data_IF_926567962499
#
_entry.id   IF_926567962499
#
_cell.length_a   1.000
_cell.length_b   1.000
_cell.length_c   1.000
_cell.angle_alpha   90.00
_cell.angle_beta   90.00
_cell.angle_gamma   90.00
#
_symmetry.space_group_name_H-M   'P 1'
#
loop_
_entity.id
_entity.type
_entity.pdbx_description
1 polymer ?
#
# COMPACT_ATOMS: atom_id res chain seq x y z
N UNK A 1 3.49 -30.20 -4.46
CA UNK A 1 2.60 -29.81 -2.81
C UNK A 1 1.17 -28.94 -3.63
N UNK A 2 -0.19 -29.13 -2.87
CA UNK A 2 -1.12 -29.16 -3.17
C UNK A 2 -1.25 -27.60 -1.87
N UNK A 3 -2.12 -26.85 -2.59
CA UNK A 3 -2.41 -25.61 -2.17
C UNK A 3 -3.58 -25.13 -2.28
N UNK A 4 -4.35 -24.54 -0.89
CA UNK A 4 -5.30 -23.87 -1.27
C UNK A 4 -5.10 -22.22 -0.85
N UNK A 5 -5.75 -21.44 -1.94
CA UNK A 5 -5.01 -20.27 -2.09
C UNK A 5 -6.76 -19.22 -1.57
N UNK A 6 -6.05 -18.60 -0.50
CA UNK A 6 -6.45 -17.15 0.29
C UNK A 6 -6.23 -15.96 -0.43
N UNK A 7 -6.62 -15.12 -1.32
CA UNK A 7 -6.50 -13.64 -1.24
C UNK A 7 -7.84 -12.73 -1.99
N UNK A 8 -7.59 -11.92 -1.96
CA UNK A 8 -8.63 -10.91 -2.93
C UNK A 8 -7.93 -9.40 -3.71
N UNK A 9 -7.35 -8.84 -3.28
CA UNK A 9 -6.75 -7.59 -4.12
C UNK A 9 -5.97 -7.55 -4.94
N UNK A 10 -5.51 -6.77 -5.77
CA UNK A 10 -4.14 -7.04 -6.93
C UNK A 10 -3.57 -7.45 -6.31
N UNK A 11 -2.94 -7.26 -5.15
CA UNK A 11 -1.23 -7.27 -4.53
C UNK A 11 -1.10 -8.72 -4.75
N UNK A 12 -2.66 -9.57 -4.22
CA UNK A 12 -2.47 -11.31 -4.23
C UNK A 12 -2.03 -11.99 -5.48
N UNK A 13 -2.67 -10.86 -6.85
CA UNK A 13 -2.77 -11.77 -7.70
C UNK A 13 -1.31 -12.35 -8.79
N UNK A 14 0.34 -11.87 -8.38
CA UNK A 14 1.22 -12.25 -9.10
C UNK A 14 1.43 -13.35 -8.18
N UNK A 15 1.45 -13.24 -6.79
CA UNK A 15 1.39 -14.66 -5.89
C UNK A 15 0.13 -15.65 -6.63
N UNK A 16 -0.52 -15.70 -6.92
CA UNK A 16 -1.57 -16.65 -7.41
C UNK A 16 -1.17 -17.20 -8.66
N UNK A 17 -1.09 -16.14 -9.54
CA UNK A 17 -0.58 -16.47 -11.09
C UNK A 17 1.16 -17.52 -10.98
N UNK A 18 1.97 -16.99 -10.28
CA UNK A 18 3.12 -17.76 -10.23
C UNK A 18 3.38 -18.97 -9.91
N UNK A 19 2.09 -19.31 -8.50
CA UNK A 19 1.54 -20.76 -7.93
C UNK A 19 0.76 -21.88 -9.23
N UNK A 20 0.25 -20.79 -9.83
CA UNK A 20 -0.32 -21.69 -11.37
C UNK A 20 0.77 -22.21 -12.10
N UNK A 21 1.50 -21.60 -12.37
CA UNK A 21 2.97 -21.53 -13.54
C UNK A 21 3.41 -22.32 -12.91
N UNK A 22 3.46 -22.93 -11.19
CA UNK A 22 4.45 -23.36 -11.27
C UNK A 22 4.40 -25.24 -11.05
N UNK A 23 5.78 -26.02 -11.65
CA UNK A 23 4.77 -27.41 -11.74
C UNK A 23 4.72 -28.17 -10.72
N UNK A 24 5.60 -27.87 -9.92
CA UNK A 24 5.61 -28.24 -8.38
C UNK A 24 4.41 -27.88 -7.47
N UNK A 25 3.39 -27.04 -7.95
CA UNK A 25 2.74 -27.09 -6.72
C UNK A 25 1.03 -26.80 -7.79
N UNK A 26 -0.09 -27.10 -6.82
CA UNK A 26 -1.27 -28.19 -7.25
C UNK A 26 -2.10 -26.91 -6.53
N UNK A 27 -2.67 -25.71 -7.74
CA UNK A 27 -3.76 -24.87 -6.55
C UNK A 27 -5.20 -25.91 -6.43
N UNK A 28 -6.00 -26.10 -5.36
CA UNK A 28 -6.97 -27.15 -5.65
C UNK A 28 -8.20 -25.72 -5.55
N UNK A 29 -7.64 -25.20 -4.82
CA UNK A 29 -9.30 -24.16 -4.61
C UNK A 29 -8.40 -22.21 -4.41
N UNK A 30 -9.36 -21.58 -4.62
CA UNK A 30 -9.43 -20.27 -4.04
C UNK A 30 -10.13 -19.48 -3.08
N UNK A 31 -10.30 -19.10 -2.05
CA UNK A 31 -11.01 -18.71 -1.21
C UNK A 31 -10.68 -16.69 -1.22
N UNK A 32 -11.56 -16.52 -1.60
CA UNK A 32 -11.49 -14.66 -1.71
C UNK A 32 -13.17 -13.73 -1.13
N UNK A 33 -12.65 -13.11 -0.99
CA UNK A 33 -14.23 -12.21 -0.76
C UNK A 33 -15.50 -12.05 -1.77
N UNK A 34 -16.92 -12.02 -1.33
CA UNK A 34 -17.62 -11.95 -1.88
C UNK A 34 -17.07 -11.07 -2.59
N UNK A 35 -18.30 -10.83 -4.16
CA UNK A 35 -17.95 -9.86 -5.27
C UNK A 35 -18.65 -8.36 -4.33
N UNK A 36 -17.84 -7.16 -4.90
CA UNK A 36 -18.64 -5.92 -4.29
C UNK A 36 -18.66 -5.20 -5.18
N UNK A 37 -19.49 -4.12 -5.28
CA UNK A 37 -19.95 -3.06 -6.07
C UNK A 37 -18.85 -2.72 -6.10
N UNK A 38 -18.28 -2.32 -7.07
CA UNK A 38 -17.22 -1.05 -7.29
C UNK A 38 -17.42 0.17 -8.56
N UNK A 39 -16.95 0.82 -7.93
CA UNK A 39 -17.02 2.09 -9.41
C UNK A 39 -18.40 2.99 -9.12
N UNK A 40 -18.77 3.90 -10.33
CA UNK A 40 -20.03 4.20 -10.36
C UNK A 40 -21.08 3.48 -11.22
N UNK A 41 -21.59 2.74 -10.54
CA UNK A 41 -23.03 2.01 -11.06
C UNK A 41 -23.27 0.77 -10.02
N UNK A 42 -24.67 -0.41 -10.35
CA UNK A 42 -25.07 -1.27 -9.81
C UNK A 42 -24.25 -2.49 -9.91
N UNK A 43 -23.37 -2.46 -11.13
CA UNK A 43 -22.71 -3.74 -11.32
C UNK A 43 -21.94 -4.22 -10.20
N UNK A 44 -21.96 -5.57 -10.15
CA UNK A 44 -20.87 -6.84 -8.91
C UNK A 44 -19.77 -6.81 -10.19
N UNK A 45 -18.78 -6.22 -8.97
CA UNK A 45 -17.44 -6.96 -9.86
C UNK A 45 -16.51 -8.10 -9.37
N UNK A 46 -16.08 -9.35 -9.35
CA UNK A 46 -15.50 -10.14 -8.92
C UNK A 46 -14.26 -9.61 -8.67
N UNK A 47 -13.99 -9.99 -7.42
CA UNK A 47 -12.35 -9.95 -7.29
C UNK A 47 -11.04 -10.10 -8.05
N UNK A 48 -10.16 -8.98 -8.44
CA UNK A 48 -9.41 -9.52 -8.71
C UNK A 48 -8.80 -10.91 -8.96
N UNK A 49 -8.81 -11.58 -7.72
CA UNK A 49 -7.83 -12.89 -7.60
C UNK A 49 -9.02 -13.77 -7.99
N UNK A 50 -10.53 -13.83 -8.00
CA UNK A 50 -11.67 -14.12 -8.44
C UNK A 50 -11.06 -13.97 -9.77
N UNK A 51 -10.98 -13.18 -10.80
CA UNK A 51 -10.66 -13.08 -12.21
C UNK A 51 -9.74 -14.40 -12.73
N UNK A 52 -8.37 -14.37 -12.08
CA UNK A 52 -7.38 -15.27 -12.26
C UNK A 52 -8.08 -16.92 -12.12
N UNK A 53 -8.75 -16.42 -10.81
CA UNK A 53 -9.02 -18.27 -10.84
C UNK A 53 -10.37 -18.70 -11.71
N UNK A 54 -10.84 -18.00 -12.37
CA UNK A 54 -11.83 -18.48 -13.22
C UNK A 54 -11.28 -18.53 -14.63
N UNK A 55 -10.21 -17.88 -15.09
CA UNK A 55 -9.32 -18.17 -16.08
C UNK A 55 -8.55 -19.27 -15.93
N UNK A 56 -8.61 -20.31 -14.55
CA UNK A 56 -8.38 -21.60 -14.61
C UNK A 56 -8.94 -22.67 -14.08
N UNK A 57 -10.08 -22.82 -14.38
CA UNK A 57 -10.52 -23.25 -14.18
C UNK A 57 -11.41 -23.71 -12.75
N UNK A 58 -10.78 -22.90 -12.16
CA UNK A 58 -10.23 -22.99 -10.25
C UNK A 58 -11.70 -23.10 -9.51
N UNK A 59 -12.14 -24.19 -8.57
CA UNK A 59 -13.13 -23.71 -7.45
C UNK A 59 -12.64 -22.99 -6.50
N UNK A 60 -14.07 -21.88 -6.65
CA UNK A 60 -13.51 -20.27 -5.58
C UNK A 60 -14.79 -20.57 -4.89
N UNK A 61 -14.56 -20.18 -3.67
CA UNK A 61 -15.32 -20.18 -2.29
C UNK A 61 -15.32 -18.69 -1.83
N UNK A 62 -16.34 -18.32 -1.98
CA UNK A 62 -16.75 -16.64 -1.40
C UNK A 62 -17.18 -16.51 0.15
N UNK A 63 -16.76 -17.26 1.00
CA UNK A 63 -17.46 -16.50 2.49
C UNK A 63 -17.93 -15.59 2.98
N UNK A 64 -19.12 -14.87 3.07
CA UNK A 64 -19.01 -13.73 4.15
C UNK A 64 -18.18 -13.44 5.32
N UNK A 65 -18.30 -15.18 6.17
CA UNK A 65 -17.48 -14.92 7.14
C UNK A 65 -16.62 -16.55 7.01
N UNK A 66 -15.82 -16.66 6.55
CA UNK A 66 -15.12 -17.84 6.84
C UNK A 66 -15.71 -18.95 7.91
N UNK A 67 -14.94 -18.16 8.72
CA UNK A 67 -15.53 -19.01 10.69
C UNK A 67 -16.55 -19.44 10.73
N UNK A 68 -17.65 -18.89 10.02
CA UNK A 68 -19.06 -19.59 10.25
C UNK A 68 -19.47 -20.57 9.03
N UNK A 69 -18.85 -20.19 7.78
CA UNK A 69 -19.25 -20.89 7.21
C UNK A 69 -19.54 -22.62 6.75
N UNK A 70 -20.47 -23.36 6.72
CA UNK A 70 -20.33 -24.57 7.24
C UNK A 70 -19.69 -25.31 6.26
N UNK A 71 -20.22 -25.14 4.90
CA UNK A 71 -19.79 -25.48 3.64
C UNK A 71 -18.28 -25.06 2.89
N UNK A 72 -17.59 -24.12 3.24
CA UNK A 72 -16.42 -23.81 3.19
C UNK A 72 -15.64 -24.43 3.90
N UNK A 73 -15.86 -24.68 5.08
CA UNK A 73 -15.16 -25.34 6.40
C UNK A 73 -15.14 -26.44 5.88
N UNK A 74 -16.07 -27.28 5.26
CA UNK A 74 -16.19 -28.60 5.19
C UNK A 74 -15.53 -28.79 3.77
N UNK A 75 -15.11 -27.70 2.65
CA UNK A 75 -14.68 -28.24 1.16
C UNK A 75 -13.22 -28.01 2.40
N UNK A 76 -12.71 -26.98 2.23
CA UNK A 76 -11.16 -26.65 3.18
C UNK A 76 -10.83 -27.95 3.76
N UNK A 77 -11.58 -28.88 4.56
CA UNK A 77 -11.48 -29.84 5.29
C UNK A 77 -10.79 -31.05 4.05
N UNK A 78 -11.66 -31.40 3.25
CA UNK A 78 -12.03 -32.18 2.05
C UNK A 78 -10.67 -31.94 1.28
N UNK A 79 -10.56 -30.85 0.81
CA UNK A 79 -9.29 -30.71 0.18
C UNK A 79 -7.98 -31.18 -0.07
N UNK A 80 -7.77 -31.60 1.68
CA UNK A 80 -6.44 -32.03 2.17
C UNK A 80 -5.21 -31.30 1.36
N UNK A 81 -5.18 -30.24 1.31
CA UNK A 81 -3.96 -29.37 1.09
C UNK A 81 -2.97 -29.87 2.07
N UNK A 82 -1.25 -29.03 1.28
CA UNK A 82 -0.45 -29.15 2.34
C UNK A 82 -0.66 -27.96 3.12
N UNK A 83 -0.21 -26.69 2.62
CA UNK A 83 -0.24 -25.72 2.89
C UNK A 83 -1.69 -24.90 2.38
N UNK A 84 -1.55 -23.93 3.45
CA UNK A 84 -2.77 -22.65 2.94
C UNK A 84 -1.67 -21.65 2.31
N UNK A 85 -2.04 -20.63 1.81
CA UNK A 85 -1.47 -19.57 1.04
C UNK A 85 -2.54 -18.61 1.49
N UNK A 86 -1.93 -17.45 2.52
CA UNK A 86 -2.99 -16.29 2.82
C UNK A 86 -1.90 -15.01 2.29
N UNK A 87 -3.01 -14.72 1.42
CA UNK A 87 -2.30 -12.85 0.58
C UNK A 87 -3.49 -11.79 0.46
N UNK A 88 -3.35 -11.40 1.31
CA UNK A 88 -4.59 -10.19 1.81
C UNK A 88 -6.10 -10.57 1.51
N UNK A 89 -5.86 -11.17 2.60
CA UNK A 89 -7.50 -12.00 2.41
C UNK A 89 -8.34 -11.04 3.57
N UNK A 90 -8.09 -10.34 4.02
CA UNK A 90 -8.83 -9.29 4.67
C UNK A 90 -10.01 -9.78 5.57
N UNK A 91 -9.93 -11.23 6.24
CA UNK A 91 -10.65 -12.06 7.45
C UNK A 91 -9.98 -12.71 8.01
N UNK A 92 -9.96 -12.65 9.53
CA UNK A 92 -8.90 -13.96 10.27
C UNK A 92 -9.24 -15.05 10.09
N UNK A 93 -8.64 -15.87 9.81
CA UNK A 93 -8.80 -17.53 10.15
C UNK A 93 -8.95 -17.41 11.54
N UNK A 94 -9.96 -18.48 11.89
CA UNK A 94 -9.76 -19.36 13.53
C UNK A 94 -8.96 -20.35 13.32
N UNK A 95 -8.34 -21.01 14.76
CA UNK A 95 -7.14 -21.94 14.68
C UNK A 95 -7.85 -23.09 13.94
N UNK A 96 -9.27 -23.44 14.47
CA UNK A 96 -9.82 -24.67 13.07
C UNK A 96 -9.18 -24.91 11.63
N UNK A 97 -9.19 -23.42 11.37
CA UNK A 97 -8.68 -23.61 9.71
C UNK A 97 -7.16 -23.29 9.52
N UNK A 98 -6.41 -22.89 10.20
CA UNK A 98 -4.93 -22.96 10.50
C UNK A 98 -4.16 -24.32 11.08
N UNK A 99 -5.16 -25.29 11.64
CA UNK A 99 -4.74 -26.76 11.75
C UNK A 99 -5.09 -27.38 10.60
N UNK A 100 -5.65 -27.09 9.53
CA UNK A 100 -6.40 -27.80 8.53
C UNK A 100 -5.15 -28.28 7.69
N UNK A 101 -4.31 -27.45 6.96
CA UNK A 101 -3.20 -27.67 6.20
C UNK A 101 -2.13 -29.03 6.68
N UNK A 102 -1.32 -29.41 6.36
CA UNK A 102 -0.25 -29.90 6.92
C UNK A 102 0.37 -29.72 7.22
N UNK A 103 1.37 -28.34 6.48
CA UNK A 103 2.18 -27.84 6.83
C UNK A 103 1.73 -26.57 7.95
N UNK A 104 0.72 -26.10 7.43
CA UNK A 104 -0.08 -24.77 7.84
C UNK A 104 -0.38 -24.03 6.91
N UNK A 105 -0.61 -22.64 7.47
CA UNK A 105 -0.98 -21.38 6.83
C UNK A 105 0.20 -20.56 6.65
N UNK A 106 0.34 -20.00 5.67
CA UNK A 106 1.53 -19.52 5.14
C UNK A 106 1.62 -17.91 4.64
N UNK A 107 1.72 -16.84 5.46
CA UNK A 107 0.95 -15.41 4.86
C UNK A 107 2.07 -14.73 4.38
N UNK A 108 1.82 -14.07 3.20
CA UNK A 108 3.06 -12.65 2.77
C UNK A 108 2.74 -11.93 3.19
N UNK A 109 3.47 -10.85 3.58
CA UNK A 109 3.36 -9.75 4.74
C UNK A 109 4.09 -8.35 3.89
N UNK A 110 3.59 -7.84 3.36
CA UNK A 110 3.89 -6.73 3.20
C UNK A 110 4.95 -5.48 3.91
N UNK A 111 5.46 -6.34 4.45
CA UNK A 111 6.94 -5.21 5.67
C UNK A 111 7.66 -6.27 5.94
N UNK A 112 9.25 -6.01 6.33
CA UNK A 112 10.10 -6.28 7.32
C UNK A 112 9.39 -6.70 8.86
N UNK A 113 8.90 -7.63 9.30
CA UNK A 113 8.46 -8.43 10.22
C UNK A 113 9.56 -8.30 11.26
N UNK A 114 9.74 -8.16 12.68
CA UNK A 114 8.22 -7.93 13.11
C UNK A 114 7.72 -6.44 13.20
N UNK A 115 8.23 -5.33 13.00
CA UNK A 115 7.48 -4.27 12.40
C UNK A 115 6.19 -3.92 11.47
N UNK A 116 5.78 -3.03 11.62
CA UNK A 116 4.18 -3.12 10.63
C UNK A 116 3.43 -4.52 10.75
N UNK A 117 2.88 -4.91 11.78
CA UNK A 117 1.81 -5.99 11.88
C UNK A 117 0.58 -5.23 11.98
N UNK A 118 -0.20 -5.87 10.94
CA UNK A 118 -1.72 -5.37 10.56
C UNK A 118 -1.63 -4.89 9.39
N UNK A 119 -3.14 -4.03 9.19
CA UNK A 119 -3.76 -4.09 7.94
C UNK A 119 -2.73 -3.30 6.88
N UNK A 120 -1.99 -2.11 7.56
CA UNK A 120 -1.95 -1.42 5.84
C UNK A 120 -0.09 -0.90 6.22
N UNK A 121 1.02 -2.61 6.15
CA UNK A 121 2.13 -2.09 6.54
C UNK A 121 2.98 -1.42 5.19
N UNK A 122 2.49 -0.71 4.04
CA UNK A 122 2.94 -0.55 3.02
C UNK A 122 2.73 1.20 3.39
N UNK A 123 1.59 1.40 3.31
CA UNK A 123 1.60 2.79 3.45
C UNK A 123 1.93 3.27 4.98
N UNK A 124 1.85 2.35 6.21
CA UNK A 124 2.71 2.80 7.53
C UNK A 124 4.26 3.25 7.09
N UNK A 125 4.93 2.25 6.32
CA UNK A 125 6.10 2.71 5.78
C UNK A 125 6.49 3.32 5.53
N UNK A 126 5.69 4.38 4.39
CA UNK A 126 5.89 5.11 3.31
C UNK A 126 5.83 6.36 4.53
N UNK A 127 4.39 6.21 5.18
CA UNK A 127 4.44 7.71 6.16
C UNK A 127 5.52 8.09 7.15
N UNK A 128 5.73 6.85 7.71
CA UNK A 128 7.41 6.88 8.69
C UNK A 128 7.83 7.16 7.99
N UNK A 129 8.34 7.51 6.85
CA UNK A 129 9.50 7.94 5.97
C UNK A 129 10.93 6.76 5.86
N UNK A 130 10.22 5.56 5.86
CA UNK A 130 10.94 4.65 5.59
C UNK A 130 11.77 4.29 4.14
N UNK A 131 13.05 4.15 4.29
CA UNK A 131 13.54 4.16 3.15
C UNK A 131 14.41 2.71 2.36
N UNK A 132 13.74 2.04 3.14
CA UNK A 132 13.81 0.32 2.63
C UNK A 132 12.58 -0.46 3.23
N UNK A 133 11.94 -1.15 2.77
CA UNK A 133 11.20 -2.04 3.16
C UNK A 133 11.07 -3.69 2.20
N UNK A 134 10.12 -4.30 2.69
CA UNK A 134 10.21 -5.63 2.02
C UNK A 134 9.20 -6.44 2.07
N UNK A 135 9.32 -7.62 1.69
CA UNK A 135 8.46 -8.77 2.14
C UNK A 135 8.07 -9.67 3.31
N UNK A 136 7.86 -10.24 4.31
CA UNK A 136 7.86 -11.46 5.15
C UNK A 136 7.62 -12.43 4.52
N UNK A 137 7.79 -13.59 4.74
CA UNK A 137 7.04 -15.16 4.63
C UNK A 137 6.81 -15.28 5.90
N UNK A 138 5.69 -15.75 6.60
CA UNK A 138 5.25 -16.14 7.80
C UNK A 138 4.35 -16.91 8.08
N UNK A 139 4.81 -18.54 8.99
CA UNK A 139 3.75 -19.04 9.40
C UNK A 139 2.32 -17.94 10.36
N UNK A 140 1.04 -18.24 9.78
CA UNK A 140 -0.07 -17.93 10.56
C UNK A 140 -0.44 -18.29 11.70
N UNK A 141 -0.26 -17.81 12.87
CA UNK A 141 -0.74 -17.76 14.21
C UNK A 141 -2.73 -17.31 14.66
N UNK A 142 -2.99 -17.56 16.10
CA UNK A 142 -3.91 -16.86 16.24
C UNK A 142 -3.74 -15.50 16.45
N UNK A 143 -2.87 -14.76 16.45
CA UNK A 143 -2.46 -13.63 16.21
C UNK A 143 -2.83 -12.40 15.06
N UNK A 144 -2.50 -11.50 15.31
CA UNK A 144 -2.40 -10.97 13.81
C UNK A 144 -1.09 -10.53 13.63
N UNK A 145 -0.55 -10.88 12.90
CA UNK A 145 0.56 -11.28 11.85
C UNK A 145 1.88 -11.40 12.93
N UNK A 146 1.41 -12.55 13.94
CA UNK A 146 3.05 -12.93 15.08
C UNK A 146 3.64 -13.90 15.35
N UNK A 147 2.92 -15.10 13.99
CA UNK A 147 3.63 -16.16 13.80
C UNK A 147 4.95 -16.10 13.58
N UNK A 148 5.93 -17.11 13.16
CA UNK A 148 7.31 -17.10 13.36
C UNK A 148 7.48 -16.76 11.51
N UNK A 149 8.86 -16.03 11.61
CA UNK A 149 9.20 -15.65 10.28
C UNK A 149 9.83 -16.80 9.55
N UNK A 150 9.28 -16.78 8.20
CA UNK A 150 10.53 -18.17 7.46
C UNK A 150 11.83 -17.29 6.71
N UNK A 151 10.98 -16.67 5.55
CA UNK A 151 12.06 -15.70 4.66
C UNK A 151 11.74 -14.28 4.86
N UNK A 152 12.57 -13.54 3.93
CA UNK A 152 12.41 -12.34 4.11
C UNK A 152 13.14 -11.65 2.61
N UNK A 153 12.74 -10.59 1.96
CA UNK A 153 13.42 -9.91 0.86
C UNK A 153 12.88 -8.80 0.62
N UNK A 154 13.93 -7.83 0.10
CA UNK A 154 13.66 -6.44 0.72
C UNK A 154 14.06 -5.53 -0.66
N UNK A 155 13.65 -4.77 -0.14
CA UNK A 155 13.28 -3.09 -1.78
C UNK A 155 13.78 -2.35 -1.01
N UNK A 156 14.75 -0.93 -1.91
CA UNK A 156 14.80 0.16 -1.47
C UNK A 156 13.51 0.89 -1.50
N UNK A 157 12.89 1.88 -0.89
CA UNK A 157 11.88 2.71 -1.22
C UNK A 157 12.65 4.30 -2.00
N UNK A 158 12.04 4.73 -3.13
CA UNK A 158 12.70 6.26 -3.35
C UNK A 158 12.07 7.07 -2.87
N UNK A 159 12.68 8.80 -3.13
CA UNK A 159 11.55 9.37 -2.42
C UNK A 159 11.00 9.85 -2.93
N UNK A 160 10.00 9.97 -4.50
CA UNK A 160 8.58 9.60 -4.74
C UNK A 160 7.91 8.48 -5.00
N UNK A 161 8.77 7.57 -4.14
CA UNK A 161 7.88 6.38 -4.87
C UNK A 161 6.50 6.38 -3.65
N UNK A 162 5.47 6.25 -4.59
CA UNK A 162 4.16 5.89 -3.82
C UNK A 162 3.23 4.78 -3.62
N UNK A 163 2.34 4.45 -2.31
CA UNK A 163 1.97 2.97 -2.14
C UNK A 163 1.16 2.53 -3.17
N UNK A 164 0.86 2.74 -4.46
CA UNK A 164 0.88 2.06 -5.59
C UNK A 164 1.84 1.31 -6.25
N UNK A 165 2.88 2.01 -6.39
CA UNK A 165 4.01 1.41 -7.50
C UNK A 165 4.68 0.55 -6.24
N UNK A 166 5.24 0.88 -4.53
CA UNK A 166 5.71 0.03 -3.86
C UNK A 166 4.72 -1.40 -3.98
N UNK A 167 3.60 -0.83 -3.72
CA UNK A 167 2.81 -2.16 -3.68
C UNK A 167 2.88 -2.87 -4.91
N UNK A 168 3.27 -2.90 -6.26
CA UNK A 168 3.05 -3.22 -7.57
C UNK A 168 4.81 -4.04 -7.11
N UNK A 169 5.57 -3.49 -7.04
CA UNK A 169 7.04 -4.07 -6.57
C UNK A 169 7.20 -5.32 -5.46
N UNK A 170 6.32 -5.05 -4.46
CA UNK A 170 6.23 -5.67 -3.39
C UNK A 170 4.79 -7.03 -3.52
N UNK A 171 4.34 -6.85 -4.30
CA UNK A 171 3.51 -7.89 -5.01
C UNK A 171 4.55 -8.59 -5.88
N UNK A 172 5.25 -8.27 -6.52
CA UNK A 172 6.29 -9.20 -7.53
C UNK A 172 6.98 -10.16 -6.87
N UNK A 173 7.90 -9.01 -5.54
CA UNK A 173 8.84 -9.53 -4.97
C UNK A 173 7.99 -11.04 -3.92
N UNK A 174 6.84 -10.67 -3.62
CA UNK A 174 5.72 -11.84 -2.60
C UNK A 174 5.55 -13.00 -3.18
N UNK A 175 5.48 -12.87 -4.29
CA UNK A 175 5.13 -13.66 -5.69
C UNK A 175 6.55 -14.84 -5.51
N UNK A 176 7.89 -14.01 -5.73
CA UNK A 176 8.68 -14.80 -5.66
C UNK A 176 9.10 -15.49 -4.60
N UNK A 177 9.57 -14.61 -4.04
CA UNK A 177 9.47 -15.14 -2.10
C UNK A 177 8.61 -16.24 -1.65
N UNK A 178 7.66 -16.39 -1.73
CA UNK A 178 6.29 -17.54 -1.53
C UNK A 178 6.91 -18.91 -2.20
N UNK A 179 7.28 -18.30 -3.53
CA UNK A 179 7.56 -20.24 -4.04
C UNK A 179 8.70 -20.14 -3.84
N UNK A 180 9.77 -19.44 -3.56
CA UNK A 180 11.19 -20.36 -2.36
C UNK A 180 10.95 -20.64 -1.17
N UNK A 181 10.07 -19.84 -0.61
CA UNK A 181 9.56 -20.98 1.21
C UNK A 181 8.87 -22.05 0.78
N UNK A 182 8.20 -21.93 -0.28
CA UNK A 182 6.87 -23.14 -0.40
C UNK A 182 8.02 -24.72 -0.51
N UNK A 183 9.12 -24.13 -1.71
CA UNK A 183 10.07 -25.16 -1.92
C UNK A 183 10.71 -25.35 -0.93
N UNK A 184 11.53 -24.64 -0.43
CA UNK A 184 12.38 -24.73 0.81
C UNK A 184 11.50 -25.44 2.43
N UNK A 185 10.58 -24.95 2.53
CA UNK A 185 9.77 -25.90 3.38
C UNK A 185 9.33 -27.51 3.12
N UNK A 186 8.83 -27.42 2.42
CA UNK A 186 9.49 -28.98 1.47
C UNK A 186 10.06 -30.28 1.75
N UNK A 187 11.49 -29.16 1.30
CA UNK A 187 12.59 -29.89 1.91
C UNK A 187 13.24 -29.90 2.80
N UNK A 188 12.15 -28.99 4.27
CA UNK A 188 12.89 -29.14 5.31
C UNK A 188 14.10 -28.28 5.46
N UNK A 189 14.25 -27.20 4.53
CA UNK A 189 15.46 -26.30 4.56
C UNK A 189 14.97 -25.25 5.25
N UNK A 190 13.63 -24.73 5.80
CA UNK A 190 13.76 -23.91 6.81
C UNK A 190 13.50 -24.05 8.03
N UNK A 191 14.46 -23.12 9.00
CA UNK A 191 13.69 -23.10 10.39
C UNK A 191 12.95 -22.03 10.55
N UNK A 192 11.47 -21.87 10.93
CA UNK A 192 10.97 -20.51 11.75
C UNK A 192 11.44 -19.96 12.80
N UNK A 193 11.49 -18.67 12.53
CA UNK A 193 12.15 -17.79 13.67
C UNK A 193 11.03 -17.21 14.38
N UNK A 194 10.93 -17.39 15.37
CA UNK A 194 10.03 -16.67 16.42
C UNK A 194 9.94 -15.05 16.08
N UNK A 195 9.04 -13.62 16.37
CA UNK A 195 9.21 -12.65 16.48
C UNK A 195 9.62 -12.15 18.10
N UNK A 196 10.70 -11.40 17.98
CA UNK A 196 10.36 -10.78 19.11
C UNK A 196 9.58 -9.96 18.94
N UNK A 197 8.40 -9.48 19.88
CA UNK A 197 7.05 -9.09 20.30
C UNK A 197 7.52 -7.50 20.61
N UNK A 198 8.84 -7.69 21.02
CA UNK A 198 9.22 -6.23 21.74
C UNK A 198 10.05 -4.85 20.89
N UNK A 199 10.21 -5.29 19.28
CA UNK A 199 10.52 -5.03 18.14
C UNK A 199 8.75 -4.74 17.32
N UNK A 200 8.05 -5.14 17.85
CA UNK A 200 6.96 -4.97 16.91
C UNK A 200 6.06 -3.47 16.82
N UNK A 201 6.13 -3.23 15.73
CA UNK A 201 5.09 -1.95 15.65
C UNK A 201 4.05 -2.62 14.94
N UNK A 202 2.97 -1.21 14.86
CA UNK A 202 1.51 -1.70 14.31
C UNK A 202 0.92 -0.83 13.10
N UNK A 203 0.44 -1.55 12.14
CA UNK A 203 -0.22 -0.59 10.81
C UNK A 203 -1.43 -0.86 10.66
N UNK A 204 -2.20 0.22 11.48
CA UNK A 204 -3.41 0.29 11.44
C UNK A 204 -4.25 0.16 10.40
N UNK A 205 -5.65 0.19 9.92
CA UNK A 205 -6.08 0.59 8.70
C UNK A 205 -6.49 1.97 8.62
N UNK A 206 -6.23 2.78 7.60
CA UNK A 206 -6.13 3.75 7.31
C UNK A 206 -7.50 4.34 7.55
N UNK A 207 -7.97 5.27 7.98
CA UNK A 207 -9.05 6.27 8.39
C UNK A 207 -9.27 7.57 7.63
N UNK A 208 -10.46 8.24 7.60
CA UNK A 208 -10.83 9.33 6.56
C UNK A 208 -9.94 10.28 7.15
N UNK A 209 -10.02 10.58 9.03
CA UNK A 209 -8.98 11.51 9.01
C UNK A 209 -7.28 11.77 8.46
N UNK A 210 -6.99 10.27 8.19
CA UNK A 210 -5.46 10.03 7.84
C UNK A 210 -5.22 11.04 6.73
N UNK A 211 -6.08 11.07 5.50
CA UNK A 211 -6.17 11.73 4.50
C UNK A 211 -6.21 13.19 4.39
N UNK A 212 -6.17 13.64 5.80
CA UNK A 212 -6.26 15.51 5.55
C UNK A 212 -4.96 16.08 6.11
N UNK A 213 -4.42 16.88 5.25
CA UNK A 213 -3.27 17.35 5.15
C UNK A 213 -3.23 18.07 6.49
N UNK A 214 -2.37 18.25 7.14
CA UNK A 214 -1.98 19.42 8.23
C UNK A 214 -0.77 20.15 7.35
N UNK A 215 -0.65 21.07 7.41
CA UNK A 215 0.22 22.20 6.08
C UNK A 215 1.45 22.67 7.91
N UNK A 216 0.91 22.64 8.86
CA UNK A 216 1.64 22.87 9.54
C UNK A 216 3.07 22.17 9.94
N UNK A 217 2.71 20.70 9.32
CA UNK A 217 3.64 19.81 9.39
C UNK A 217 4.80 19.59 8.79
N UNK A 218 6.40 19.39 8.57
CA UNK A 218 7.31 19.28 8.21
C UNK A 218 6.73 18.77 6.59
N UNK A 219 7.78 19.60 5.93
CA UNK A 219 7.32 19.16 4.41
C UNK A 219 7.41 17.58 3.67
N UNK A 220 8.64 17.38 4.22
CA UNK A 220 9.07 15.69 4.42
C UNK A 220 8.18 14.60 4.91
N UNK A 221 7.42 15.17 5.95
CA UNK A 221 6.39 14.47 6.59
C UNK A 221 5.23 14.71 5.90
N UNK A 222 4.62 15.77 5.41
CA UNK A 222 3.45 15.94 4.20
C UNK A 222 4.13 15.15 2.96
N UNK A 223 5.04 15.25 2.68
CA UNK A 223 5.14 14.21 1.51
C UNK A 223 5.09 12.72 1.47
N UNK A 224 5.63 12.40 2.43
CA UNK A 224 5.73 10.73 3.11
C UNK A 224 3.91 10.75 3.62
N UNK A 225 3.29 11.54 3.45
CA UNK A 225 1.72 10.94 3.70
C UNK A 225 0.78 11.39 2.29
N UNK A 226 1.13 11.94 1.29
CA UNK A 226 0.88 12.13 0.34
C UNK A 226 1.11 10.59 -0.63
N UNK A 227 2.41 10.83 -0.44
CA UNK A 227 3.02 9.53 -1.26
C UNK A 227 2.31 7.71 -0.44
N UNK A 228 2.31 7.70 0.88
CA UNK A 228 1.60 6.25 1.54
C UNK A 228 0.22 6.64 1.15
N UNK A 229 -0.21 7.73 1.68
CA UNK A 229 -2.08 7.23 1.18
C UNK A 229 -2.41 7.64 -0.52
N UNK A 230 -1.92 8.00 -1.32
CA UNK A 230 -1.80 8.06 -2.73
C UNK A 230 -3.26 7.28 -2.74
N UNK A 231 -4.08 7.84 -3.96
CA UNK A 231 -4.20 8.99 -4.25
C UNK A 231 -5.10 10.25 -3.48
N UNK A 232 -5.23 10.11 -2.35
CA UNK A 232 -6.46 10.40 -1.69
C UNK A 232 -6.55 11.59 -0.43
N UNK A 233 -5.01 12.09 -0.40
CA UNK A 233 -4.88 12.94 0.70
C UNK A 233 -5.90 14.45 0.36
N UNK A 234 -6.48 15.19 1.05
CA UNK A 234 -6.81 16.27 1.05
C UNK A 234 -6.56 17.59 1.62
N UNK A 235 -6.68 18.74 0.93
CA UNK A 235 -6.79 20.05 1.46
C UNK A 235 -7.90 20.68 1.29
N UNK A 236 -7.98 22.01 1.65
CA UNK A 236 -8.83 22.61 1.06
C UNK A 236 -8.25 24.21 0.79
N UNK A 237 -9.16 24.82 -0.97
CA UNK A 237 -8.34 25.33 -1.50
C UNK A 237 -9.61 26.59 -1.99
N UNK A 238 -9.23 27.44 -1.73
CA UNK A 238 -10.55 28.74 -1.86
C UNK A 238 -12.10 28.01 -1.77
N UNK A 239 -12.30 27.71 0.10
CA UNK A 239 -13.58 26.96 0.30
C UNK A 239 -13.89 25.66 -0.23
N UNK A 240 -13.32 25.14 -1.04
CA UNK A 240 -13.67 23.77 -2.27
C UNK A 240 -12.30 22.71 -1.85
N UNK A 241 -12.93 21.54 -1.64
CA UNK A 241 -11.77 20.64 -1.08
C UNK A 241 -11.11 20.25 -2.70
N UNK A 242 -10.01 19.54 -2.01
CA UNK A 242 -8.75 19.12 -3.20
C UNK A 242 -8.17 18.30 -2.91
N UNK A 243 -7.39 17.41 -3.72
CA UNK A 243 -6.98 16.33 -3.73
C UNK A 243 -5.61 16.48 -3.70
N UNK A 244 -4.79 16.29 -3.15
CA UNK A 244 -3.22 16.58 -3.20
C UNK A 244 -2.70 15.10 -3.69
N UNK A 245 -2.04 14.73 -4.90
CA UNK A 245 -1.80 13.45 -5.44
C UNK A 245 -0.86 13.10 -5.68
N UNK A 246 0.25 13.78 -6.37
CA UNK A 246 1.59 14.02 -5.41
C UNK A 246 2.16 14.99 -5.10
N UNK A 247 3.56 15.28 -4.84
CA UNK A 247 4.39 16.13 -4.32
C UNK A 247 5.50 15.90 -4.80
N UNK A 248 6.86 16.79 -4.05
CA UNK A 248 8.06 16.53 -3.63
C UNK A 248 8.28 17.44 -3.07
N UNK A 249 9.29 16.84 -2.04
CA UNK A 249 10.08 17.92 -0.66
C UNK A 249 11.41 18.40 -1.64
N UNK A 250 11.60 20.47 -1.39
CA UNK A 250 12.18 20.82 -1.74
C UNK A 250 13.48 21.56 -0.66
N UNK A 251 14.62 21.42 -1.09
CA UNK A 251 15.75 21.48 0.18
C UNK A 251 17.31 20.81 -0.35
N UNK A 252 18.04 21.12 0.11
CA UNK A 252 19.66 20.44 0.22
C UNK A 252 19.66 19.14 0.27
N UNK A 253 19.02 18.51 1.37
CA UNK A 253 18.68 17.31 1.80
C UNK A 253 18.15 16.35 0.55
N UNK A 254 17.48 16.75 -0.37
CA UNK A 254 16.54 16.22 -1.24
C UNK A 254 17.35 16.27 -2.92
N UNK A 255 17.93 17.04 -3.05
CA UNK A 255 18.62 17.64 -4.21
C UNK A 255 19.40 16.56 -4.89
N UNK A 256 19.73 15.41 -4.54
CA UNK A 256 20.42 13.97 -5.43
C UNK A 256 19.43 13.10 -5.56
N UNK A 257 18.19 12.87 -4.72
CA UNK A 257 17.22 12.09 -5.07
C UNK A 257 16.34 12.21 -5.87
N UNK A 258 16.17 13.68 -6.33
CA UNK A 258 14.80 13.93 -7.11
C UNK A 258 15.67 13.96 -8.44
N UNK A 259 14.45 13.73 -9.46
CA UNK A 259 14.54 13.51 -11.12
C UNK A 259 15.30 15.30 -11.81
N UNK A 260 15.72 15.05 -12.60
CA UNK A 260 16.65 16.55 -13.25
C UNK A 260 15.67 17.81 -13.79
N UNK A 261 14.84 17.33 -13.74
CA UNK A 261 13.02 18.48 -14.12
C UNK A 261 13.06 19.01 -12.54
N UNK A 262 12.79 18.33 -11.76
CA UNK A 262 12.92 18.84 -10.73
C UNK A 262 14.14 19.53 -9.49
N UNK A 263 14.90 19.13 -9.89
CA UNK A 263 16.67 19.26 -9.48
C UNK A 263 16.82 20.66 -10.20
N UNK A 264 16.51 21.03 -11.10
CA UNK A 264 16.50 22.18 -12.02
C UNK A 264 16.38 23.49 -11.47
N UNK A 265 15.44 23.21 -10.51
CA UNK A 265 15.18 24.17 -9.13
C UNK A 265 15.98 24.46 -8.24
N UNK A 266 17.27 23.59 -7.97
CA UNK A 266 18.37 23.83 -7.35
C UNK A 266 19.06 25.21 -7.70
N UNK A 267 19.17 25.88 -8.57
CA UNK A 267 20.00 26.63 -9.24
C UNK A 267 19.48 28.01 -8.60
N UNK A 268 17.81 27.96 -8.92
CA UNK A 268 17.30 29.45 -8.01
C UNK A 268 16.55 29.23 -6.58
N UNK A 269 16.97 28.28 -6.06
CA UNK A 269 16.53 27.91 -4.73
C UNK A 269 16.69 28.78 -3.51
N UNK A 270 18.02 29.81 -3.82
CA UNK A 270 18.15 30.93 -2.81
C UNK A 270 17.27 32.20 -2.47
N UNK A 271 16.30 32.23 -4.40
CA UNK A 271 15.57 32.77 -4.50
C UNK A 271 13.88 32.26 -3.99
N UNK A 272 13.88 31.10 -4.26
CA UNK A 272 12.01 30.40 -4.01
C UNK A 272 12.39 30.23 -2.33
N UNK A 273 13.48 29.61 -1.45
CA UNK A 273 13.69 29.89 0.36
C UNK A 273 13.92 31.20 0.70
N UNK A 274 14.17 31.85 0.21
CA UNK A 274 14.36 33.85 0.90
C UNK A 274 12.84 33.92 1.30
N UNK A 275 11.52 33.53 0.94
CA UNK A 275 10.30 34.10 1.23
C UNK A 275 9.74 33.13 2.12
N UNK A 276 9.49 33.48 3.21
CA UNK A 276 9.05 32.94 4.07
C UNK A 276 7.32 33.52 4.39
N UNK A 277 6.44 32.20 4.41
CA UNK A 277 4.86 32.31 4.17
C UNK A 277 4.79 31.75 5.54
N UNK A 278 3.10 31.61 5.64
CA UNK A 278 2.64 31.20 6.54
C UNK A 278 2.83 29.37 5.67
N UNK A 279 2.27 28.72 7.16
CA UNK A 279 1.96 27.16 6.77
C UNK A 279 0.69 26.80 6.00
N UNK A 280 0.67 26.48 4.54
CA UNK A 280 0.02 26.36 3.34
C UNK A 280 -0.47 27.51 2.40
N UNK A 281 0.36 28.36 2.43
CA UNK A 281 0.87 29.54 1.72
C UNK A 281 1.58 29.39 0.24
N UNK A 282 1.11 29.61 -0.73
CA UNK A 282 1.74 30.07 -1.92
C UNK A 282 2.91 30.53 -2.43
N UNK A 283 4.09 30.41 -1.79
CA UNK A 283 5.46 31.30 -2.24
C UNK A 283 5.63 31.03 -3.41
N UNK A 284 5.90 30.43 -3.97
CA UNK A 284 6.31 30.24 -5.30
C UNK A 284 5.41 29.43 -6.63
N UNK A 285 5.64 29.76 -7.53
CA UNK A 285 5.08 28.89 -8.62
C UNK A 285 6.16 28.70 -9.82
N UNK A 286 6.92 28.00 -9.91
CA UNK A 286 7.55 27.01 -10.19
C UNK A 286 7.23 27.25 -11.98
N UNK A 287 7.65 27.71 -13.03
CA UNK A 287 7.08 27.20 -14.51
C UNK A 287 6.97 25.95 -14.87
N UNK A 288 6.12 25.64 -15.63
CA UNK A 288 6.14 24.19 -16.24
C UNK A 288 6.53 22.81 -15.10
N UNK A 289 6.47 23.07 -13.52
CA UNK A 289 6.88 22.72 -12.80
C UNK A 289 4.64 22.48 -11.28
N UNK A 290 4.81 23.66 -10.96
CA UNK A 290 3.97 23.82 -10.01
C UNK A 290 4.15 24.69 -9.03
N UNK A 291 2.90 24.82 -8.49
CA UNK A 291 3.09 25.71 -7.35
C UNK A 291 3.67 25.33 -6.02
N UNK A 292 4.73 25.86 -5.41
CA UNK A 292 5.39 25.51 -3.73
C UNK A 292 4.62 25.99 -2.81
N UNK A 293 4.58 25.46 -1.43
CA UNK A 293 4.12 25.59 -0.60
C UNK A 293 4.64 26.09 0.48
N UNK A 294 4.67 26.44 1.42
CA UNK A 294 5.48 26.92 2.51
C UNK A 294 4.83 25.83 3.75
N UNK A 295 5.36 25.05 4.03
CA UNK A 295 4.44 24.31 5.72
C UNK A 295 5.47 24.51 7.12
N UNK A 296 5.01 24.19 7.85
CA UNK A 296 5.64 24.01 9.15
C UNK A 296 7.20 24.42 9.17
N UNK A 297 7.97 23.82 8.41
CA UNK A 297 8.93 23.66 8.06
C UNK A 297 9.57 22.73 6.55
N UNK A 298 10.03 23.67 5.82
CA UNK A 298 10.36 23.14 4.34
C UNK A 298 9.43 23.84 3.52
N UNK A 299 9.75 22.98 1.89
CA UNK A 299 8.93 23.98 1.16
C UNK A 299 8.91 22.63 0.71
N UNK A 300 7.59 22.45 -0.15
CA UNK A 300 6.83 21.32 -1.11
C UNK A 300 6.30 21.78 -1.78
N UNK A 301 6.70 21.04 -3.27
CA UNK A 301 6.19 21.58 -4.53
C UNK A 301 5.07 20.25 -4.37
N UNK A 302 3.53 21.27 -5.19
CA UNK A 302 2.78 20.17 -5.86
C UNK A 302 2.54 20.04 -7.20
N UNK A 303 2.95 18.57 -7.56
CA UNK A 303 3.31 17.95 -8.97
C UNK A 303 1.79 17.46 -9.40
N UNK A 304 0.88 16.82 -8.81
CA UNK A 304 -0.58 16.19 -8.92
C UNK A 304 -1.58 16.91 -8.63
N UNK A 305 -2.48 17.31 -8.63
CA UNK A 305 -3.79 17.60 -8.03
C UNK A 305 -4.94 17.84 -8.56
N UNK A 306 -6.07 16.83 -7.67
CA UNK A 306 -7.61 17.18 -8.36
C UNK A 306 -8.56 17.72 -7.71
N UNK A 307 -8.85 18.85 -8.47
CA UNK A 307 -10.03 19.79 -8.13
C UNK A 307 -11.69 18.79 -8.01
N UNK A 308 -12.30 19.05 -6.98
CA UNK A 308 -13.44 18.87 -6.75
C UNK A 308 -14.08 18.50 -8.44
N UNK A 309 -14.88 17.44 -8.72
CA UNK A 309 -15.37 17.04 -9.74
C UNK A 309 -14.60 17.03 -10.92
N UNK A 310 -13.21 17.41 -10.75
CA UNK A 310 -12.17 17.35 -11.73
C UNK A 310 -11.20 16.33 -12.03
N UNK A 311 -10.88 15.97 -13.31
CA UNK A 311 -9.93 14.95 -13.19
C UNK A 311 -8.60 14.93 -12.67
N UNK A 312 -7.53 14.50 -11.85
CA UNK A 312 -6.35 14.83 -11.46
C UNK A 312 -5.51 15.71 -13.26
N UNK A 313 -4.70 16.58 -12.86
CA UNK A 313 -4.05 17.45 -13.74
C UNK A 313 -2.80 18.10 -12.62
N UNK A 314 -1.88 18.35 -13.56
CA UNK A 314 -0.17 18.77 -13.33
C UNK A 314 -0.64 20.04 -12.51
N UNK A 315 0.03 19.88 -11.09
CA UNK A 315 0.65 21.27 -10.60
C UNK A 315 0.69 22.28 -11.27
N UNK A 316 1.39 22.67 -12.49
CA UNK A 316 1.02 23.44 -13.22
C UNK A 316 0.22 23.77 -13.95
N UNK A 317 -0.69 22.70 -14.59
CA UNK A 317 -2.27 23.25 -15.62
C UNK A 317 -2.84 23.80 -14.44
N UNK A 318 -3.09 23.06 -13.34
CA UNK A 318 -3.88 23.78 -12.19
C UNK A 318 -3.68 25.00 -12.21
N UNK A 319 -2.27 25.63 -11.24
CA UNK A 319 -1.68 27.26 -11.13
C UNK A 319 -2.63 28.09 -12.40
N UNK A 320 -2.35 27.95 -13.84
CA UNK A 320 -2.55 28.23 -14.93
C UNK A 320 -3.98 27.96 -15.30
N UNK A 321 -4.65 27.12 -15.02
CA UNK A 321 -6.25 27.38 -15.34
C UNK A 321 -7.10 28.02 -13.90
N UNK A 322 -6.40 28.20 -12.93
CA UNK A 322 -7.22 28.46 -11.88
C UNK A 322 -6.69 30.25 -11.46
N UNK A 323 -5.41 30.55 -12.11
CA UNK A 323 -4.76 31.67 -12.28
C UNK A 323 -4.48 31.67 -10.64
N UNK A 324 -3.77 31.19 -9.79
CA UNK A 324 -3.38 31.03 -8.57
C UNK A 324 -2.14 32.04 -8.66
N UNK A 325 -2.20 32.95 -7.53
CA UNK A 325 -1.10 34.46 -7.20
C UNK A 325 -0.23 33.56 -5.71
N UNK A 326 0.76 33.74 -5.97
CA UNK A 326 1.31 33.86 -4.97
C UNK A 326 0.65 34.65 -3.49
N UNK A 327 0.51 33.80 -2.57
CA UNK A 327 0.09 34.32 -1.22
C UNK A 327 -1.77 33.65 -1.17
N UNK A 328 -1.64 33.24 -1.78
CA UNK A 328 -3.09 32.37 -1.97
C UNK A 328 -2.69 30.80 -0.70
N UNK A 329 -3.86 30.55 0.11
CA UNK A 329 -3.70 29.33 0.81
C UNK A 329 -4.04 28.33 0.76
N UNK A 330 -3.85 26.97 0.50
CA UNK A 330 -4.34 25.81 0.83
C UNK A 330 -4.48 25.48 2.55
N UNK A 331 -5.85 25.34 2.92
CA UNK A 331 -6.09 25.29 4.18
C UNK A 331 -5.83 24.11 4.72
N UNK A 332 -5.63 23.40 5.78
CA UNK A 332 -5.68 21.72 6.62
C UNK A 332 -7.48 21.43 5.87
N UNK A 333 -7.60 20.50 5.34
CA UNK A 333 -8.85 19.95 4.88
C UNK A 333 -10.00 20.62 6.40
N UNK A 334 -10.93 20.81 6.70
CA UNK A 334 -11.85 21.11 7.60
C UNK A 334 -12.80 19.19 7.57
N UNK A 335 -12.64 19.10 8.93
CA UNK A 335 -13.63 18.13 9.30
C UNK A 335 -15.37 18.59 8.81
N UNK A 336 -15.54 18.40 8.03
CA UNK A 336 -17.14 18.40 7.42
C UNK A 336 -17.32 17.52 7.87
N UNK A 337 -17.63 17.51 9.88
CA UNK A 337 -18.59 16.19 10.22
C UNK A 337 -20.15 15.59 9.48
#
# INVERSE_FOLDING_TARGET
>A
MKIVFFGTPEFAVPTLERLLAHPDFEVLAVVTQPDKRRGRGNQMVPSPVKTVALAHPLPVWQPTRVKKDSETLAQLRQAGADAFVVVAYGQILSQKILDMPKIGCINVHGSILPPYRGAAPIQWCLYNGETETGITTMLMDAGMDTGPMLLKAYTPIGILDNASQLGQTLAQLGADLLVETLVKLERQEIEPIPQDSAKATYAPPIKKPDYNIDWSREAYAIHNQVRAFFPDCMATFRGNPIKIIATAPLGADYWSQLPPKLKALEQNWSAISSDSGRPGEVVSIAKNIGPIIQTGSGLLLLQQIQPAGKRPQSGWDFANGTRLAIGEVFETASLQQ
#
